data_IF_828032609402
#
_entry.id   IF_828032609402
#
_cell.length_a   1.000
_cell.length_b   1.000
_cell.length_c   1.000
_cell.angle_alpha   90.00
_cell.angle_beta   90.00
_cell.angle_gamma   90.00
#
_symmetry.space_group_name_H-M   'P 1'
#
loop_
_entity.id
_entity.type
_entity.pdbx_description
1 polymer ?
#
# COMPACT_ATOMS: atom_id res chain seq x y z
N UNK A 1 28.43 9.61 12.33
CA UNK A 1 27.25 10.40 12.65
C UNK A 1 26.26 10.62 12.07
N UNK A 2 25.33 10.06 12.51
CA UNK A 2 24.18 10.59 11.99
C UNK A 2 23.24 11.56 12.35
N UNK A 3 23.59 12.46 10.55
CA UNK A 3 23.03 13.73 10.46
C UNK A 3 21.73 14.39 11.43
N UNK A 4 22.27 15.10 12.20
CA UNK A 4 20.94 16.01 13.62
C UNK A 4 20.27 16.74 12.07
N UNK A 5 20.27 16.39 10.57
CA UNK A 5 19.11 17.05 9.65
C UNK A 5 18.27 16.37 10.09
N UNK A 6 18.22 14.88 10.43
CA UNK A 6 16.84 14.44 10.40
C UNK A 6 15.72 14.45 11.12
N UNK A 7 16.28 15.23 12.33
CA UNK A 7 15.41 15.47 13.63
C UNK A 7 15.00 17.23 13.73
N UNK A 8 15.88 17.98 12.71
CA UNK A 8 15.55 19.51 12.79
C UNK A 8 15.19 20.11 11.70
N UNK A 9 14.39 20.95 11.81
CA UNK A 9 14.39 21.91 10.38
C UNK A 9 14.95 23.27 10.86
N UNK A 10 16.34 23.58 9.72
CA UNK A 10 17.13 24.36 9.57
C UNK A 10 16.07 25.91 8.73
N UNK A 11 16.84 27.30 10.01
CA UNK A 11 15.86 28.61 9.57
C UNK A 11 15.81 28.78 8.39
N UNK A 12 17.10 28.81 7.20
CA UNK A 12 17.14 28.99 6.15
C UNK A 12 16.60 27.68 4.93
N UNK A 13 16.06 26.57 5.62
CA UNK A 13 15.12 25.69 4.73
C UNK A 13 13.83 26.21 4.11
N UNK A 14 13.32 25.69 3.15
CA UNK A 14 11.93 25.86 2.94
C UNK A 14 10.90 25.60 4.04
N UNK A 15 9.64 26.19 3.61
CA UNK A 15 8.95 25.94 5.37
C UNK A 15 8.23 24.61 4.72
N UNK A 16 8.14 23.73 5.99
CA UNK A 16 7.54 22.39 5.50
C UNK A 16 6.24 22.24 5.35
N UNK A 17 5.41 23.52 5.44
CA UNK A 17 3.92 24.23 5.20
C UNK A 17 3.76 24.72 3.80
N UNK A 18 4.29 24.08 2.97
CA UNK A 18 4.50 24.62 1.69
C UNK A 18 3.99 26.08 1.49
N UNK A 19 4.47 27.34 1.97
CA UNK A 19 4.75 28.38 1.70
C UNK A 19 5.52 29.24 0.65
N UNK A 20 6.65 28.48 0.59
CA UNK A 20 8.15 28.90 -0.84
C UNK A 20 8.54 29.66 0.20
N UNK A 21 8.34 30.24 1.29
CA UNK A 21 9.03 30.85 2.09
C UNK A 21 10.07 30.36 3.39
N UNK A 22 11.29 30.98 3.91
CA UNK A 22 12.51 29.93 4.37
C UNK A 22 11.16 29.61 5.99
N UNK A 23 11.78 29.04 6.62
CA UNK A 23 11.16 28.32 7.78
C UNK A 23 11.25 29.89 8.63
N UNK A 24 12.19 30.13 8.97
CA UNK A 24 12.59 31.22 9.89
C UNK A 24 11.79 32.51 9.52
N UNK A 25 11.18 32.75 8.73
CA UNK A 25 10.18 33.88 7.74
C UNK A 25 8.61 33.57 7.80
N UNK A 26 8.36 32.22 8.17
CA UNK A 26 7.05 31.56 8.20
C UNK A 26 6.57 30.69 9.77
N UNK A 27 7.09 30.00 9.69
CA UNK A 27 6.48 29.02 10.73
C UNK A 27 7.15 28.60 12.49
N UNK A 28 8.30 29.34 11.75
CA UNK A 28 9.23 29.10 13.12
C UNK A 28 8.75 30.40 14.76
N UNK A 29 8.25 31.61 14.12
CA UNK A 29 7.52 32.73 15.14
C UNK A 29 6.49 32.30 15.21
N UNK A 30 5.61 31.52 14.57
CA UNK A 30 3.96 31.49 14.06
C UNK A 30 3.59 30.57 15.44
N UNK A 31 2.47 30.87 16.09
CA UNK A 31 1.61 30.02 17.16
C UNK A 31 0.84 29.08 16.87
N UNK A 32 0.16 28.19 17.80
CA UNK A 32 -0.52 27.13 17.46
C UNK A 32 -2.26 27.92 17.07
N UNK A 33 -2.93 27.20 16.07
CA UNK A 33 -4.25 27.34 16.16
C UNK A 33 -4.63 27.08 17.59
N UNK A 34 -5.69 27.61 18.44
CA UNK A 34 -6.10 27.41 19.42
C UNK A 34 -7.01 26.34 19.11
N UNK A 35 -7.11 25.30 19.58
CA UNK A 35 -7.98 23.93 19.42
C UNK A 35 -9.48 24.53 20.57
N UNK A 36 -10.83 23.87 19.69
CA UNK A 36 -11.66 24.25 20.64
C UNK A 36 -12.54 22.70 20.70
N UNK A 37 -11.37 22.05 20.78
CA UNK A 37 -11.95 20.51 20.97
C UNK A 37 -11.34 19.67 21.45
N UNK A 38 -11.43 18.67 22.27
CA UNK A 38 -10.75 17.91 22.67
C UNK A 38 -10.07 16.81 21.75
N UNK A 39 -10.82 16.80 20.62
CA UNK A 39 -10.77 15.38 19.87
C UNK A 39 -9.08 14.92 20.10
N UNK A 40 -8.82 13.54 19.98
CA UNK A 40 -7.34 13.50 20.13
C UNK A 40 -6.22 13.72 18.54
N UNK A 41 -5.60 13.69 19.05
CA UNK A 41 -4.27 14.39 17.74
C UNK A 41 -4.42 13.44 16.60
N UNK A 42 -4.13 11.95 17.27
CA UNK A 42 -4.17 10.78 16.34
C UNK A 42 -5.26 11.06 15.24
N UNK A 43 -7.06 11.20 15.83
CA UNK A 43 -8.00 11.51 14.75
C UNK A 43 -8.40 12.90 14.09
N UNK A 44 -7.74 13.69 14.82
CA UNK A 44 -7.33 14.90 13.72
C UNK A 44 -6.62 14.93 12.84
N UNK A 45 -5.12 13.93 13.05
CA UNK A 45 -4.79 13.67 11.91
C UNK A 45 -5.46 12.54 11.02
N UNK A 46 -5.98 11.66 11.42
CA UNK A 46 -6.88 11.12 9.95
C UNK A 46 -7.53 12.04 9.49
N UNK A 47 -8.48 12.94 10.06
CA UNK A 47 -9.41 13.44 9.40
C UNK A 47 -8.91 14.83 8.51
N UNK A 48 -7.58 14.93 8.74
CA UNK A 48 -7.14 15.98 7.96
C UNK A 48 -6.72 15.12 6.56
N UNK A 49 -6.02 13.96 6.64
CA UNK A 49 -6.07 13.10 5.66
C UNK A 49 -7.25 12.98 5.03
N UNK A 50 -8.42 12.61 4.99
CA UNK A 50 -9.26 12.39 4.32
C UNK A 50 -9.58 14.09 3.69
N UNK A 51 -9.80 14.99 4.48
CA UNK A 51 -9.61 16.44 3.67
C UNK A 51 -8.67 16.77 2.71
N UNK A 52 -7.60 16.02 2.60
CA UNK A 52 -6.32 15.94 1.85
C UNK A 52 -6.33 15.13 0.53
N UNK A 53 -6.93 14.27 0.30
CA UNK A 53 -7.57 13.86 -0.83
C UNK A 53 -7.91 15.22 -2.01
N UNK A 54 -7.49 14.93 -3.13
CA UNK A 54 -7.29 16.28 -4.16
C UNK A 54 -7.49 15.15 -5.53
N UNK A 55 -8.26 15.53 -6.68
CA UNK A 55 -8.23 15.49 -8.15
C UNK A 55 -7.30 15.66 -8.61
N UNK A 56 -6.40 14.88 -9.20
CA UNK A 56 -5.85 15.88 -10.39
C UNK A 56 -5.65 14.04 -11.42
N UNK A 57 -5.19 13.99 -12.72
CA UNK A 57 -4.91 13.53 -13.82
C UNK A 57 -2.94 12.89 -13.80
N UNK A 58 -2.68 12.08 -13.44
CA UNK A 58 -1.14 11.87 -13.24
C UNK A 58 -0.30 10.61 -14.28
N UNK A 59 -1.30 10.57 -15.46
CA UNK A 59 -0.76 10.29 -16.62
C UNK A 59 0.31 11.51 -16.97
N UNK A 60 1.56 11.72 -18.05
CA UNK A 60 2.70 12.37 -17.86
C UNK A 60 1.94 13.71 -19.19
N UNK A 61 1.48 12.86 -20.40
CA UNK A 61 1.56 14.15 -21.56
C UNK A 61 -0.22 14.88 -20.79
N UNK A 62 -0.47 16.25 -20.73
CA UNK A 62 -0.90 16.77 -20.28
C UNK A 62 -2.25 17.50 -21.40
N UNK A 63 -1.98 17.22 -22.38
CA UNK A 63 -2.42 17.57 -24.13
C UNK A 63 -4.63 17.15 -24.31
N UNK A 64 -3.98 16.17 -23.80
CA UNK A 64 -5.72 15.42 -23.92
C UNK A 64 -6.34 15.22 -22.66
N UNK A 65 -5.78 15.88 -21.46
CA UNK A 65 -6.34 15.83 -20.57
C UNK A 65 -7.94 16.35 -20.10
N UNK A 66 -8.97 16.05 -19.83
CA UNK A 66 -10.13 16.38 -20.01
C UNK A 66 -10.79 16.82 -18.26
N UNK A 67 -11.40 17.79 -17.92
CA UNK A 67 -11.45 18.21 -16.65
C UNK A 67 -12.25 17.57 -15.57
N UNK A 68 -12.69 16.63 -16.25
CA UNK A 68 -13.20 15.24 -15.24
C UNK A 68 -12.54 14.06 -14.77
N UNK A 69 -12.19 14.40 -13.30
CA UNK A 69 -10.90 12.83 -12.42
C UNK A 69 -12.00 12.47 -12.66
N UNK A 70 -12.17 11.02 -12.68
CA UNK A 70 -12.34 9.69 -13.00
C UNK A 70 -12.32 9.19 -11.13
N UNK A 71 -12.89 8.53 -10.59
CA UNK A 71 -12.93 7.32 -9.59
C UNK A 71 -12.31 6.20 -9.73
N UNK A 72 -10.84 6.25 -10.44
CA UNK A 72 -10.13 4.64 -10.62
C UNK A 72 -10.22 4.14 -9.51
N UNK A 73 -10.20 2.98 -10.51
CA UNK A 73 -10.20 1.62 -9.79
C UNK A 73 -8.60 1.04 -9.68
N UNK A 74 -7.76 0.90 -8.62
CA UNK A 74 -7.10 0.03 -8.29
C UNK A 74 -6.99 -1.39 -8.50
N UNK A 75 -7.87 -2.32 -8.51
CA UNK A 75 -8.05 -3.08 -8.98
C UNK A 75 -9.53 -3.25 -10.12
N UNK A 76 -9.74 -4.33 -11.14
CA UNK A 76 -10.37 -3.96 -12.12
C UNK A 76 -12.13 -4.05 -11.56
N UNK A 77 -12.27 -3.06 -11.90
CA UNK A 77 -14.05 -2.99 -10.76
C UNK A 77 -14.89 -4.50 -11.51
N UNK A 78 -14.81 -4.10 -12.91
CA UNK A 78 -16.19 -5.29 -13.36
C UNK A 78 -15.14 -7.01 -14.01
N UNK A 79 -14.10 -6.89 -13.43
CA UNK A 79 -13.37 -8.43 -13.42
C UNK A 79 -12.91 -8.78 -11.90
N UNK A 80 -12.42 -8.37 -11.03
CA UNK A 80 -11.44 -8.61 -10.04
C UNK A 80 -12.69 -8.18 -8.82
N UNK A 81 -13.09 -6.84 -8.76
CA UNK A 81 -13.76 -6.76 -7.77
C UNK A 81 -14.99 -6.99 -7.09
N UNK A 82 -16.22 -7.13 -8.75
CA UNK A 82 -17.68 -7.63 -9.20
C UNK A 82 -17.26 -9.64 -8.71
N UNK A 83 -15.91 -10.21 -9.10
CA UNK A 83 -15.98 -11.89 -8.68
C UNK A 83 -16.06 -12.10 -7.27
N UNK A 84 -15.32 -10.96 -6.03
CA UNK A 84 -15.20 -10.90 -5.23
C UNK A 84 -16.23 -10.95 -4.23
N UNK A 85 -17.23 -9.89 -4.88
CA UNK A 85 -18.57 -9.24 -4.30
C UNK A 85 -19.74 -9.74 -4.06
N UNK A 86 -20.34 -9.62 -2.87
CA UNK A 86 -21.79 -9.95 -2.31
C UNK A 86 -22.72 -9.18 -2.18
N UNK A 87 -24.05 -9.11 -3.03
CA UNK A 87 -24.91 -7.92 -3.02
C UNK A 87 -24.38 -6.88 -3.37
N UNK A 88 -23.26 -6.45 -4.02
CA UNK A 88 -22.55 -5.39 -4.45
C UNK A 88 -21.51 -4.73 -3.60
N UNK A 89 -20.61 -5.68 -2.61
CA UNK A 89 -20.13 -5.02 -2.08
C UNK A 89 -18.78 -6.42 -1.48
N UNK A 90 -17.61 -5.39 -0.96
CA UNK A 90 -16.95 -6.35 -0.60
C UNK A 90 -16.39 -5.74 0.64
N UNK A 91 -15.44 -6.17 1.63
CA UNK A 91 -14.67 -6.08 2.96
C UNK A 91 -13.47 -5.48 2.97
N UNK A 92 -12.88 -4.85 3.13
CA UNK A 92 -11.64 -3.89 3.50
C UNK A 92 -11.76 -2.64 4.12
N UNK A 93 -10.33 -2.05 4.20
CA UNK A 93 -10.34 -1.03 5.75
C UNK A 93 -11.28 -0.14 5.05
N UNK A 94 -11.95 0.55 5.68
CA UNK A 94 -13.18 2.09 5.67
C UNK A 94 -12.60 2.55 5.97
N UNK A 95 -11.89 3.62 5.28
CA UNK A 95 -11.60 5.09 6.04
C UNK A 95 -12.64 5.63 6.31
N UNK A 96 -13.34 5.71 5.55
CA UNK A 96 -14.84 6.58 5.47
C UNK A 96 -15.69 6.73 6.83
N UNK A 97 -15.72 5.43 7.69
CA UNK A 97 -16.17 4.84 8.82
C UNK A 97 -15.07 5.93 9.91
N UNK A 98 -16.05 5.90 10.85
CA UNK A 98 -15.39 6.43 12.41
C UNK A 98 -14.58 5.49 12.83
N UNK A 99 -13.20 5.56 13.00
CA UNK A 99 -12.25 4.48 13.66
C UNK A 99 -12.32 4.36 15.11
N UNK A 100 -12.19 2.88 15.71
CA UNK A 100 -12.13 2.15 17.10
C UNK A 100 -10.93 3.50 17.49
N UNK A 101 -11.39 3.80 18.76
CA UNK A 101 -10.51 4.59 19.49
C UNK A 101 -10.25 3.72 20.88
N UNK A 102 -9.03 3.34 20.85
CA UNK A 102 -8.93 2.26 22.08
C UNK A 102 -7.50 3.36 22.95
N UNK A 103 -8.17 3.61 24.19
CA UNK A 103 -7.31 4.02 25.16
C UNK A 103 -6.12 3.01 25.72
N UNK A 104 -4.70 3.41 25.37
CA UNK A 104 -3.84 2.71 26.06
C UNK A 104 -2.96 3.54 27.20
N UNK A 105 -2.11 3.34 27.98
CA UNK A 105 -1.51 3.98 29.44
C UNK A 105 -1.08 5.39 28.27
N UNK A 106 -1.11 6.42 29.83
CA UNK A 106 -0.72 7.69 29.71
C UNK A 106 -1.54 8.58 28.98
N UNK A 107 -2.66 8.42 29.01
CA UNK A 107 -3.43 9.12 28.04
C UNK A 107 -3.40 9.52 26.24
N UNK A 108 -2.92 7.90 25.91
CA UNK A 108 -2.63 7.51 24.82
C UNK A 108 -3.59 7.03 23.62
N UNK A 109 -3.94 7.15 22.83
CA UNK A 109 -4.83 6.37 22.21
C UNK A 109 -4.52 5.33 20.89
N UNK A 110 -4.91 4.42 20.71
CA UNK A 110 -4.52 3.77 19.61
C UNK A 110 -5.95 3.80 18.45
N UNK A 111 -5.77 4.57 17.44
CA UNK A 111 -6.44 4.36 16.66
C UNK A 111 -6.90 3.48 15.08
N UNK A 112 -7.60 2.41 15.07
CA UNK A 112 -7.86 1.17 14.43
C UNK A 112 -9.37 1.66 13.02
N UNK A 113 -8.29 1.78 11.84
CA UNK A 113 -9.60 1.65 10.87
C UNK A 113 -10.24 0.25 11.10
N UNK A 114 -11.49 0.29 10.70
CA UNK A 114 -12.09 -1.39 10.88
C UNK A 114 -12.24 -1.77 9.47
N UNK A 115 -12.16 -3.08 9.33
CA UNK A 115 -12.62 -3.61 8.21
C UNK A 115 -13.91 -3.75 8.13
N UNK A 116 -14.91 -3.54 6.87
CA UNK A 116 -16.49 -3.24 6.78
C UNK A 116 -16.61 -3.64 5.50
N UNK A 117 -17.89 -3.55 4.86
CA UNK A 117 -18.49 -3.58 3.81
C UNK A 117 -18.09 -2.26 3.30
N UNK A 118 -17.81 -2.45 1.74
CA UNK A 118 -17.69 -0.58 1.18
C UNK A 118 -18.40 -1.39 -0.33
N UNK A 119 -19.18 -0.78 -0.38
CA UNK A 119 -19.98 -0.72 -2.09
C UNK A 119 -19.02 -0.55 -3.48
N UNK A 120 -18.92 -1.54 -4.06
CA UNK A 120 -18.20 -1.98 -5.49
C UNK A 120 -17.66 -0.49 -5.85
N UNK A 121 -18.34 0.12 -6.29
CA UNK A 121 -18.19 1.93 -6.90
C UNK A 121 -16.83 2.78 -5.83
N UNK A 122 -17.33 2.14 -5.00
CA UNK A 122 -16.14 2.66 -4.03
C UNK A 122 -14.57 2.05 -3.52
N UNK A 123 -14.56 0.71 -3.53
CA UNK A 123 -14.08 -0.17 -3.17
C UNK A 123 -12.91 0.40 -4.25
N UNK A 124 -11.02 0.35 -3.63
CA UNK A 124 -9.47 0.52 -4.09
C UNK A 124 -10.12 2.38 -5.26
N UNK A 125 -10.54 2.89 -4.96
CA UNK A 125 -10.68 4.37 -5.77
C UNK A 125 -10.14 5.14 -5.60
N UNK A 126 -9.56 6.02 -6.54
CA UNK A 126 -8.96 7.24 -6.14
C UNK A 126 -9.03 7.97 -7.11
N UNK A 127 -8.72 9.22 -6.79
CA UNK A 127 -8.83 10.60 -8.10
C UNK A 127 -7.45 11.04 -8.89
N UNK A 128 -7.10 9.91 -9.55
CA UNK A 128 -5.27 10.11 -10.09
C UNK A 128 -5.46 10.27 -11.44
N UNK A 129 -6.49 9.91 -12.31
CA UNK A 129 -6.89 10.04 -13.24
C UNK A 129 -8.07 10.14 -14.21
N UNK A 130 -7.64 11.35 -15.58
CA UNK A 130 -9.41 11.97 -15.81
C UNK A 130 -9.91 10.20 -16.81
N UNK A 131 -10.92 10.72 -16.90
CA UNK A 131 -12.11 9.57 -17.96
C UNK A 131 -11.06 9.40 -19.18
N UNK A 132 -10.44 9.90 -20.19
CA UNK A 132 -9.71 9.66 -21.18
C UNK A 132 -8.50 8.94 -20.80
N UNK A 133 -7.48 9.35 -19.70
CA UNK A 133 -6.05 8.93 -19.82
C UNK A 133 -6.25 7.18 -18.65
N UNK A 134 -7.76 7.55 -18.05
CA UNK A 134 -8.21 5.75 -17.24
C UNK A 134 -7.87 5.19 -18.11
N UNK A 135 -8.89 5.14 -19.22
CA UNK A 135 -9.61 4.71 -20.31
C UNK A 135 -8.76 3.60 -20.88
N UNK A 136 -7.72 4.86 -21.92
CA UNK A 136 -6.98 4.47 -22.44
C UNK A 136 -5.71 3.77 -22.00
N UNK A 137 -4.96 4.20 -20.92
CA UNK A 137 -3.59 3.46 -20.14
C UNK A 137 -4.09 2.28 -19.61
N UNK A 138 -5.34 1.97 -19.40
CA UNK A 138 -5.34 0.94 -18.82
C UNK A 138 -6.64 -0.12 -19.77
N UNK A 139 -6.84 0.10 -20.79
CA UNK A 139 -7.60 -0.57 -21.65
C UNK A 139 -6.95 -2.12 -21.88
N UNK A 140 -5.74 -2.23 -21.80
CA UNK A 140 -5.50 -3.98 -21.83
C UNK A 140 -5.67 -4.81 -20.64
N UNK A 141 -6.28 -4.12 -19.82
CA UNK A 141 -6.30 -4.72 -18.30
C UNK A 141 -7.87 -4.40 -18.05
N UNK A 142 -8.26 -3.56 -18.65
CA UNK A 142 -9.93 -3.17 -17.69
C UNK A 142 -10.90 -3.87 -18.00
N UNK A 143 -12.18 -3.65 -18.47
CA UNK A 143 -13.45 -4.37 -19.01
C UNK A 143 -13.32 -4.44 -20.64
N UNK A 144 -13.74 -6.06 -20.72
CA UNK A 144 -13.36 -5.88 -22.64
C UNK A 144 -12.13 -6.35 -22.96
N UNK A 145 -10.88 -6.36 -22.17
CA UNK A 145 -9.29 -6.79 -21.93
C UNK A 145 -9.72 -8.46 -22.19
N UNK A 146 -8.89 -9.09 -22.76
CA UNK A 146 -8.74 -10.57 -22.66
C UNK A 146 -8.29 -10.98 -21.17
N UNK A 147 -8.24 -12.30 -20.63
CA UNK A 147 -7.85 -12.76 -19.23
C UNK A 147 -6.56 -12.18 -19.56
N UNK A 148 -5.97 -12.44 -18.20
CA UNK A 148 -4.64 -12.68 -17.95
C UNK A 148 -3.65 -13.39 -19.00
N UNK A 149 -2.81 -12.69 -19.38
CA UNK A 149 -1.47 -13.46 -20.20
C UNK A 149 0.08 -13.37 -19.57
N UNK A 150 0.21 -14.09 -18.57
CA UNK A 150 1.55 -14.34 -18.26
C UNK A 150 3.02 -14.12 -19.56
N UNK A 151 2.38 -14.58 -20.70
CA UNK A 151 3.58 -13.80 -21.83
C UNK A 151 3.31 -12.25 -21.74
N UNK A 152 2.10 -11.95 -21.71
CA UNK A 152 1.78 -10.48 -22.45
C UNK A 152 3.01 -9.40 -21.35
N UNK A 153 4.04 -8.70 -21.63
CA UNK A 153 4.36 -7.93 -20.88
C UNK A 153 4.22 -6.41 -21.00
N UNK A 154 2.91 -5.60 -21.36
CA UNK A 154 1.60 -4.47 -21.74
C UNK A 154 1.26 -4.73 -20.12
N UNK A 155 0.16 -6.27 -20.22
CA UNK A 155 -0.57 -6.10 -18.89
C UNK A 155 0.33 -6.44 -18.08
N UNK A 156 1.27 -7.06 -17.42
CA UNK A 156 2.48 -7.14 -16.74
C UNK A 156 2.78 -5.90 -16.30
N UNK A 157 3.84 -5.16 -17.46
CA UNK A 157 3.75 -3.43 -16.66
C UNK A 157 2.45 -3.19 -15.94
N UNK A 158 1.36 -3.07 -17.03
CA UNK A 158 0.35 -1.98 -16.40
C UNK A 158 -0.54 -2.57 -15.06
N UNK A 159 0.19 -3.77 -14.54
CA UNK A 159 -0.75 -4.17 -13.31
C UNK A 159 0.55 -3.51 -12.18
N UNK A 160 1.71 -3.86 -12.78
CA UNK A 160 2.68 -2.92 -12.09
C UNK A 160 3.02 -1.28 -11.65
N UNK A 161 2.24 -1.21 -12.26
CA UNK A 161 2.13 0.66 -12.75
C UNK A 161 0.81 1.17 -11.77
N UNK A 162 -0.52 -0.09 -11.90
CA UNK A 162 -1.56 0.35 -10.79
C UNK A 162 -0.73 0.11 -9.46
N UNK A 163 -0.35 -0.91 -9.44
CA UNK A 163 0.29 -0.86 -8.00
C UNK A 163 1.14 -0.13 -7.68
N UNK A 164 2.10 0.90 -8.13
CA UNK A 164 2.73 1.73 -8.11
C UNK A 164 2.11 3.39 -7.77
N UNK A 165 1.18 3.01 -8.85
CA UNK A 165 0.55 5.05 -8.95
C UNK A 165 -0.77 5.17 -8.13
N UNK A 166 -1.01 4.35 -7.26
CA UNK A 166 -2.07 4.53 -6.42
C UNK A 166 -1.39 4.73 -4.86
N UNK A 167 -0.12 4.08 -4.88
CA UNK A 167 0.58 4.10 -3.10
C UNK A 167 1.21 5.93 -3.51
N UNK A 168 1.85 6.18 -5.17
CA UNK A 168 2.47 7.59 -5.16
C UNK A 168 1.09 8.48 -4.93
N UNK A 169 0.56 8.63 -5.63
CA UNK A 169 -0.65 9.11 -5.08
C UNK A 169 -1.07 9.72 -3.18
N UNK A 170 -1.21 8.05 -2.50
CA UNK A 170 -1.21 8.03 -1.14
C UNK A 170 -0.52 9.18 -0.79
N UNK A 171 1.12 8.75 -1.07
CA UNK A 171 1.92 9.61 -0.34
C UNK A 171 2.05 11.35 -0.49
N UNK A 172 1.63 11.48 -1.86
CA UNK A 172 1.09 12.95 -1.94
C UNK A 172 0.19 13.54 -1.01
N UNK A 173 -0.97 12.88 -1.22
CA UNK A 173 -2.01 13.02 0.07
C UNK A 173 -1.60 13.22 1.30
N UNK A 174 -0.99 12.42 1.43
CA UNK A 174 0.24 11.89 3.37
C UNK A 174 0.97 13.48 3.35
N UNK A 175 1.33 13.35 2.31
CA UNK A 175 2.31 15.18 2.65
C UNK A 175 1.45 16.10 2.47
N UNK A 176 0.41 16.30 1.75
CA UNK A 176 -0.60 17.83 1.79
C UNK A 176 -1.18 17.35 3.29
N UNK A 177 -1.37 16.18 4.09
CA UNK A 177 -1.86 16.34 5.02
C UNK A 177 -1.23 16.69 6.42
N UNK A 178 0.04 16.60 6.41
CA UNK A 178 1.22 17.05 6.95
C UNK A 178 1.39 18.23 6.76
N UNK A 179 1.39 18.91 5.48
CA UNK A 179 1.51 20.50 5.36
C UNK A 179 0.63 21.18 5.75
N UNK A 180 -0.90 21.00 6.22
CA UNK A 180 -2.32 21.08 6.23
C UNK A 180 -1.68 21.37 8.37
N UNK A 181 -1.36 20.25 8.73
CA UNK A 181 -1.61 19.81 9.92
C UNK A 181 -0.19 20.99 10.58
N UNK A 182 0.97 21.20 9.88
CA UNK A 182 1.56 22.29 10.39
C UNK A 182 0.80 23.32 10.39
N UNK A 183 0.07 23.77 9.31
CA UNK A 183 -0.13 25.63 8.99
C UNK A 183 -0.86 25.61 10.24
N UNK A 184 -1.67 24.84 11.14
CA UNK A 184 -2.80 24.59 12.19
C UNK A 184 -2.06 24.43 13.23
N UNK A 185 -0.58 23.94 13.32
CA UNK A 185 -0.01 23.71 14.13
C UNK A 185 1.33 23.62 14.42
N UNK A 186 2.08 24.64 14.15
CA UNK A 186 3.31 25.11 13.90
C UNK A 186 4.71 24.37 14.95
N UNK A 187 3.85 24.49 15.89
CA UNK A 187 5.25 23.57 16.87
C UNK A 187 5.47 22.73 16.74
N UNK A 188 4.57 21.79 16.25
CA UNK A 188 5.28 20.19 16.16
C UNK A 188 6.11 19.70 15.38
N UNK A 189 6.25 21.39 14.19
CA UNK A 189 7.89 21.40 13.65
C UNK A 189 9.15 21.25 14.61
N UNK A 190 8.92 21.50 16.08
CA UNK A 190 10.07 21.25 17.15
C UNK A 190 9.72 19.92 17.74
N UNK A 191 9.34 19.19 17.40
CA UNK A 191 8.82 17.75 17.98
C UNK A 191 10.20 16.80 16.79
N UNK A 192 11.03 15.90 17.21
CA UNK A 192 11.83 15.15 16.93
C UNK A 192 10.89 14.13 15.66
N UNK A 193 10.43 13.69 16.39
CA UNK A 193 9.70 12.46 15.90
C UNK A 193 8.86 12.67 14.62
N UNK A 194 7.74 13.81 14.97
CA UNK A 194 7.16 14.96 13.85
C UNK A 194 7.95 15.17 12.49
N UNK A 195 9.33 16.13 12.75
CA UNK A 195 9.91 15.84 11.42
C UNK A 195 10.81 14.90 10.61
N UNK A 196 11.37 13.82 11.76
CA UNK A 196 11.65 12.74 11.12
C UNK A 196 10.83 11.95 9.84
N UNK A 197 9.11 12.02 10.72
CA UNK A 197 8.48 11.46 10.02
C UNK A 197 8.18 12.09 8.56
N UNK A 198 8.29 13.72 8.51
CA UNK A 198 7.68 14.33 7.45
C UNK A 198 9.34 14.47 6.65
N UNK A 199 10.11 14.30 6.89
CA UNK A 199 11.29 14.14 6.39
C UNK A 199 11.46 12.70 5.71
N UNK A 200 11.32 11.22 6.44
CA UNK A 200 11.11 10.04 5.72
C UNK A 200 9.97 10.73 4.75
N UNK A 201 9.19 10.46 4.58
CA UNK A 201 7.76 10.91 3.81
C UNK A 201 8.25 11.81 2.41
N UNK A 202 8.99 12.63 2.72
CA UNK A 202 9.32 13.51 1.44
C UNK A 202 10.83 12.71 0.78
N UNK A 203 11.60 11.56 1.52
CA UNK A 203 12.50 11.43 0.41
C UNK A 203 12.08 10.22 -0.23
N UNK A 204 10.60 9.33 0.69
CA UNK A 204 10.19 8.54 -0.11
C UNK A 204 9.41 8.84 -1.25
N UNK A 205 8.69 10.19 -1.31
CA UNK A 205 8.35 10.47 -2.61
C UNK A 205 9.12 10.61 -3.75
N UNK A 206 10.71 11.25 -3.00
CA UNK A 206 11.76 11.35 -3.84
C UNK A 206 12.24 9.88 -5.15
N UNK A 207 11.41 8.99 -4.00
CA UNK A 207 12.84 7.83 -4.56
C UNK A 207 11.74 7.42 -5.47
N UNK A 208 10.23 7.42 -5.30
CA UNK A 208 9.06 7.64 -6.27
C UNK A 208 9.06 7.97 -7.22
N UNK A 209 9.14 9.44 -7.74
CA UNK A 209 9.24 10.53 -8.45
C UNK A 209 10.53 9.47 -9.70
N UNK A 210 11.74 8.87 -9.36
CA UNK A 210 12.20 8.35 -10.36
C UNK A 210 11.68 7.08 -10.99
N UNK A 211 10.63 6.34 -9.87
CA UNK A 211 9.78 5.15 -10.75
C UNK A 211 8.80 5.92 -11.12
N UNK A 212 8.19 6.74 -10.43
CA UNK A 212 7.28 7.65 -11.88
C UNK A 212 7.58 7.68 -12.69
N UNK A 213 9.17 8.87 -13.31
CA UNK A 213 9.38 8.41 -14.70
C UNK A 213 9.91 7.35 -15.32
N UNK A 214 10.27 6.81 -14.87
CA UNK A 214 10.42 5.20 -15.62
C UNK A 214 9.17 4.85 -16.48
N UNK A 215 7.95 4.38 -15.15
CA UNK A 215 6.57 4.11 -15.64
C UNK A 215 5.74 5.21 -17.11
N UNK A 216 6.35 6.80 -17.01
CA UNK A 216 6.07 7.55 -17.63
C UNK A 216 6.66 7.42 -18.83
N UNK A 217 7.93 6.97 -19.30
CA UNK A 217 8.48 7.00 -20.21
C UNK A 217 8.24 5.69 -20.83
N UNK A 218 7.83 4.49 -20.59
CA UNK A 218 7.37 3.35 -21.25
C UNK A 218 5.99 3.40 -21.35
N UNK A 219 5.32 3.89 -20.90
CA UNK A 219 3.80 4.70 -21.55
C UNK A 219 3.72 5.36 -22.72
N UNK A 220 4.78 6.65 -22.34
CA UNK A 220 4.73 7.19 -23.91
C UNK A 220 5.64 6.81 -24.87
N UNK A 221 6.40 5.85 -24.75
CA UNK A 221 6.97 5.25 -25.57
C UNK A 221 6.33 4.06 -26.11
N UNK A 222 5.55 3.41 -25.62
CA UNK A 222 4.68 1.63 -25.43
C UNK A 222 6.20 1.19 -25.15
N UNK A 223 7.12 1.20 -24.58
CA UNK A 223 8.07 0.15 -24.10
C UNK A 223 7.73 -0.58 -22.63
N UNK A 224 7.26 -1.47 -22.66
CA UNK A 224 7.15 -2.29 -21.50
C UNK A 224 8.46 -3.07 -21.06
N UNK A 225 9.04 -2.69 -20.94
CA UNK A 225 10.62 -3.88 -20.66
C UNK A 225 10.78 -2.47 -19.80
N UNK A 226 11.56 -3.27 -18.96
CA UNK A 226 12.50 -3.11 -18.18
C UNK A 226 11.78 -3.49 -16.62
N UNK A 227 10.96 -4.01 -16.64
CA UNK A 227 10.22 -4.54 -15.51
C UNK A 227 10.25 -6.02 -15.30
N UNK A 228 11.03 -7.15 -14.56
CA UNK A 228 10.53 -8.49 -14.27
C UNK A 228 9.81 -8.63 -13.39
N UNK A 229 8.57 -9.46 -13.72
CA UNK A 229 7.81 -9.93 -13.06
C UNK A 229 7.70 -11.80 -12.87
N UNK A 230 7.39 -12.19 -11.77
CA UNK A 230 7.46 -13.16 -11.54
C UNK A 230 5.62 -14.06 -11.40
N UNK A 231 5.10 -14.51 -11.97
CA UNK A 231 4.11 -14.79 -12.05
C UNK A 231 3.79 -16.30 -11.37
N UNK A 232 2.93 -16.73 -10.63
CA UNK A 232 2.41 -17.54 -9.73
C UNK A 232 0.92 -18.02 -10.12
N UNK A 233 0.49 -18.90 -10.72
CA UNK A 233 -0.65 -19.21 -10.60
C UNK A 233 -1.07 -20.24 -10.21
N UNK A 234 -2.39 -19.78 -8.98
CA UNK A 234 -2.96 -20.89 -8.50
C UNK A 234 -4.34 -21.46 -9.18
N UNK A 235 -4.03 -22.59 -9.18
CA UNK A 235 -5.28 -23.15 -10.01
C UNK A 235 -6.89 -23.55 -9.00
N UNK A 236 -7.00 -22.51 -8.50
CA UNK A 236 -8.35 -22.04 -7.97
C UNK A 236 -8.67 -20.54 -8.12
N UNK A 237 -10.39 -20.10 -7.66
CA UNK A 237 -10.57 -19.06 -7.83
C UNK A 237 -10.50 -18.51 -5.88
N UNK A 238 -9.33 -17.57 -5.82
CA UNK A 238 -9.36 -17.12 -4.39
C UNK A 238 -10.47 -15.74 -4.49
N UNK A 239 -10.98 -15.88 -2.89
CA UNK A 239 -11.75 -14.89 -2.25
C UNK A 239 -10.99 -13.62 -1.52
N UNK A 240 -10.02 -13.20 -2.28
CA UNK A 240 -9.68 -11.87 -1.72
C UNK A 240 -8.62 -10.96 -3.00
N UNK A 241 -8.21 -9.86 -3.29
CA UNK A 241 -7.56 -9.49 -3.72
C UNK A 241 -6.30 -8.54 -3.38
N UNK A 242 -5.72 -8.60 -3.86
CA UNK A 242 -4.28 -7.27 -2.77
C UNK A 242 -3.50 -6.23 -3.99
N UNK A 243 -3.31 -4.84 -4.07
CA UNK A 243 -2.51 -4.37 -4.98
C UNK A 243 -1.58 -3.86 -3.86
N UNK A 244 0.31 -3.63 -4.10
CA UNK A 244 0.71 -2.98 -3.04
C UNK A 244 2.18 -2.49 -4.00
N UNK A 245 2.76 -1.71 -3.26
CA UNK A 245 3.67 -1.26 -3.08
C UNK A 245 4.44 -1.20 -2.19
N UNK A 246 5.75 -2.24 -2.34
CA UNK A 246 6.60 -2.59 -1.04
C UNK A 246 7.78 -3.14 -0.76
N UNK A 247 8.02 -3.33 -0.07
CA UNK A 247 9.62 -4.15 0.54
C UNK A 247 9.59 -5.60 1.02
N UNK A 248 9.53 -6.65 0.21
CA UNK A 248 9.41 -8.16 0.43
C UNK A 248 11.03 -8.11 1.68
N UNK A 249 10.39 -8.06 2.50
CA UNK A 249 11.37 -8.11 3.83
C UNK A 249 12.40 -9.97 4.10
N UNK A 250 11.31 -10.60 3.74
CA UNK A 250 12.39 -12.03 3.87
C UNK A 250 11.89 -12.94 2.76
N UNK A 251 12.82 -13.60 2.43
CA UNK A 251 12.24 -14.84 1.43
C UNK A 251 11.41 -16.28 2.03
N UNK A 252 11.08 -16.93 1.57
CA UNK A 252 9.93 -18.12 1.94
C UNK A 252 10.75 -18.85 3.14
N UNK A 253 11.65 -18.77 3.03
CA UNK A 253 12.68 -19.58 4.07
C UNK A 253 12.84 -18.59 5.69
N UNK A 254 12.33 -17.29 5.16
CA UNK A 254 12.47 -16.49 6.27
C UNK A 254 13.42 -15.84 6.97
N UNK A 255 14.77 -15.54 5.23
CA UNK A 255 15.72 -15.05 5.43
C UNK A 255 15.71 -13.84 4.92
N UNK A 256 16.35 -12.72 5.27
CA UNK A 256 16.42 -11.83 5.37
C UNK A 256 16.87 -11.10 3.42
N UNK A 257 15.78 -10.15 3.37
CA UNK A 257 16.18 -9.96 1.49
C UNK A 257 16.79 -8.45 1.96
N UNK A 258 17.96 -8.34 1.33
CA UNK A 258 18.39 -7.13 1.57
C UNK A 258 18.36 -5.46 0.29
N UNK A 259 16.71 -5.74 0.43
CA UNK A 259 15.88 -5.04 -0.29
C UNK A 259 15.99 -3.28 -0.03
N UNK A 260 16.81 -3.03 1.05
CA UNK A 260 16.98 -1.51 0.84
C UNK A 260 19.12 -1.26 1.13
N UNK A 261 19.48 0.02 0.61
CA UNK A 261 20.73 -0.11 0.43
C UNK A 261 20.91 1.66 0.48
N UNK A 262 21.62 1.85 1.23
CA UNK A 262 21.64 3.35 1.66
C UNK A 262 20.45 4.07 2.11
N UNK A 263 19.50 3.64 2.69
CA UNK A 263 18.14 4.02 3.31
C UNK A 263 17.05 4.52 1.71
N UNK A 264 17.44 3.44 0.60
CA UNK A 264 16.51 3.63 -0.32
C UNK A 264 16.11 2.59 -0.60
N UNK A 265 14.79 2.21 -0.80
CA UNK A 265 14.20 0.59 -0.85
C UNK A 265 14.26 0.51 -2.67
N UNK A 266 14.61 -0.93 -2.27
CA UNK A 266 14.06 -1.52 -3.66
C UNK A 266 12.83 -1.99 -3.71
N UNK A 267 11.98 -1.46 -4.38
CA UNK A 267 10.45 -2.43 -3.99
C UNK A 267 9.99 -3.24 -5.41
N UNK A 268 8.97 -3.84 -4.57
CA UNK A 268 8.18 -4.95 -5.66
C UNK A 268 6.75 -3.76 -5.80
N UNK A 269 6.16 -4.53 -6.92
CA UNK A 269 4.87 -4.07 -7.49
C UNK A 269 4.12 -5.57 -6.88
N UNK A 270 3.44 -5.99 -6.09
CA UNK A 270 2.71 -6.75 -5.68
C UNK A 270 1.15 -6.77 -6.54
N UNK A 271 0.51 -7.18 -7.51
CA UNK A 271 -1.09 -7.39 -7.16
C UNK A 271 -0.84 -9.19 -6.97
N UNK A 272 -1.90 -9.39 -6.37
CA UNK A 272 -2.68 -10.74 -6.70
C UNK A 272 -4.31 -10.56 -6.64
N UNK A 273 -4.96 -11.09 -7.33
CA UNK A 273 -5.91 -10.99 -8.16
C UNK A 273 -6.95 -12.69 -8.34
N UNK A 274 -8.05 -12.88 -8.21
CA UNK A 274 -9.15 -14.05 -9.10
C UNK A 274 -9.51 -13.45 -10.74
N UNK A 275 -9.81 -14.76 -11.40
CA UNK A 275 -9.90 -15.01 -12.26
C UNK A 275 -11.23 -16.56 -12.60
N UNK A 276 -11.35 -16.53 -13.42
CA UNK A 276 -12.39 -17.45 -13.27
C UNK A 276 -12.50 -19.24 -12.93
N UNK A 277 -10.83 -19.53 -13.44
CA UNK A 277 -11.15 -20.38 -12.61
C UNK A 277 -9.00 -20.52 -12.10
N UNK A 278 -8.18 -19.40 -12.10
CA UNK A 278 -7.29 -19.37 -11.60
C UNK A 278 -7.39 -18.28 -11.01
N UNK A 279 -6.34 -17.96 -10.06
CA UNK A 279 -5.91 -17.30 -9.66
C UNK A 279 -4.11 -16.93 -10.04
N UNK A 280 -4.08 -15.19 -9.66
CA UNK A 280 -2.03 -14.71 -9.96
C UNK A 280 -2.08 -14.09 -8.70
N UNK A 281 -0.62 -14.18 -8.94
CA UNK A 281 0.42 -13.50 -8.00
C UNK A 281 1.22 -12.66 -8.84
N UNK A 282 1.20 -11.44 -9.05
CA UNK A 282 2.22 -11.16 -9.45
C UNK A 282 3.49 -10.52 -9.11
N UNK A 283 4.62 -10.43 -8.80
CA UNK A 283 5.52 -9.87 -8.23
C UNK A 283 6.64 -9.04 -8.56
N UNK A 284 6.64 -7.98 -9.26
CA UNK A 284 6.86 -7.11 -10.43
C UNK A 284 8.11 -6.26 -9.87
N UNK A 285 9.15 -6.24 -10.14
CA UNK A 285 10.30 -5.16 -9.47
C UNK A 285 11.28 -4.67 -10.72
N UNK A 286 11.48 -3.21 -10.89
CA UNK A 286 12.54 -2.99 -11.75
C UNK A 286 13.64 -3.74 -11.87
N UNK A 287 13.99 -4.12 -13.47
CA UNK A 287 15.24 -4.67 -13.46
C UNK A 287 16.20 -4.61 -12.95
N UNK A 288 16.56 -3.70 -12.67
CA UNK A 288 17.84 -3.36 -11.70
C UNK A 288 17.76 -3.62 -10.30
N UNK A 289 16.42 -4.13 -9.76
CA UNK A 289 16.18 -4.74 -8.98
C UNK A 289 16.03 -6.53 -8.84
N UNK A 290 16.39 -6.98 -9.69
CA UNK A 290 15.64 -7.96 -10.10
C UNK A 290 17.25 -8.83 -9.28
N UNK A 291 18.38 -8.68 -9.46
CA UNK A 291 19.21 -9.37 -8.20
C UNK A 291 18.85 -9.22 -6.62
N UNK A 292 18.32 -8.61 -6.43
CA UNK A 292 17.47 -8.47 -4.99
C UNK A 292 16.96 -9.03 -4.46
N UNK A 293 16.23 -9.75 -5.26
CA UNK A 293 14.52 -10.98 -5.26
C UNK A 293 14.61 -12.35 -6.07
N UNK A 294 16.28 -12.35 -6.88
CA UNK A 294 16.41 -13.58 -7.63
C UNK A 294 15.92 -14.75 -6.39
N UNK A 295 16.41 -14.78 -5.71
CA UNK A 295 16.17 -15.91 -4.71
C UNK A 295 14.84 -16.25 -4.14
N UNK A 296 14.39 -15.03 -3.67
CA UNK A 296 12.58 -15.30 -3.61
C UNK A 296 12.00 -16.27 -5.36
N UNK A 297 12.38 -15.28 -6.67
CA UNK A 297 11.77 -15.78 -7.12
C UNK A 297 12.61 -17.51 -8.12
N UNK A 298 13.30 -17.83 -7.35
CA UNK A 298 13.54 -19.16 -7.68
C UNK A 298 12.53 -20.09 -6.74
N UNK A 299 12.22 -19.41 -5.40
CA UNK A 299 11.43 -20.31 -4.67
C UNK A 299 10.15 -20.64 -4.87
N UNK A 300 9.89 -18.82 -5.35
CA UNK A 300 8.45 -19.26 -5.80
C UNK A 300 7.76 -20.33 -6.74
N UNK A 301 9.19 -20.13 -8.09
CA UNK A 301 8.95 -20.96 -9.41
C UNK A 301 9.08 -22.70 -8.74
N UNK A 302 9.06 -22.83 -7.82
CA UNK A 302 10.17 -24.26 -6.99
C UNK A 302 9.26 -24.98 -5.84
N UNK A 303 9.10 -23.82 -5.37
CA UNK A 303 7.83 -24.21 -4.39
C UNK A 303 6.29 -24.68 -4.10
N UNK A 304 5.78 -25.62 -3.47
CA UNK A 304 4.36 -26.11 -3.35
C UNK A 304 3.77 -24.71 -3.28
N UNK A 305 2.75 -24.92 -4.06
CA UNK A 305 1.36 -23.73 -3.79
C UNK A 305 0.89 -23.52 -2.55
N UNK A 306 1.20 -23.94 -1.97
CA UNK A 306 0.67 -24.61 0.14
C UNK A 306 1.70 -23.76 0.51
N UNK A 307 3.00 -23.98 0.65
CA UNK A 307 3.97 -23.11 1.20
C UNK A 307 3.97 -21.38 0.57
N UNK A 308 3.67 -21.14 -0.73
CA UNK A 308 3.42 -19.73 -1.39
C UNK A 308 2.01 -19.46 -0.43
N UNK A 309 0.91 -19.72 -0.93
CA UNK A 309 0.09 -19.31 0.07
C UNK A 309 0.09 -18.86 1.38
N UNK A 310 1.39 -19.71 2.67
CA UNK A 310 1.26 -19.83 3.54
C UNK A 310 2.17 -18.05 3.88
N UNK A 311 3.00 -18.60 2.49
CA UNK A 311 3.97 -17.15 3.06
C UNK A 311 2.91 -15.95 2.65
N UNK A 312 2.13 -15.62 1.66
CA UNK A 312 1.24 -14.45 1.58
C UNK A 312 0.30 -14.37 3.19
N UNK A 313 0.10 -15.35 3.31
CA UNK A 313 -1.13 -15.44 4.30
C UNK A 313 -0.46 -15.14 5.71
N UNK A 314 0.98 -14.92 5.77
CA UNK A 314 1.54 -14.31 6.77
C UNK A 314 2.25 -12.85 6.86
N UNK A 315 2.19 -12.41 5.47
CA UNK A 315 3.26 -11.37 4.93
C UNK A 315 1.98 -9.86 4.31
N UNK A 316 1.02 -10.56 3.97
CA UNK A 316 0.01 -9.32 3.40
C UNK A 316 -0.55 -8.58 4.47
N UNK A 317 -1.36 -9.44 4.92
CA UNK A 317 -1.95 -8.47 6.64
C UNK A 317 -1.02 -7.69 7.68
N UNK A 318 0.45 -7.65 7.51
CA UNK A 318 0.93 -6.60 7.76
C UNK A 318 1.74 -5.56 6.92
N UNK A 319 1.94 -5.82 5.51
CA UNK A 319 2.71 -5.19 5.22
C UNK A 319 1.61 -4.46 3.97
N UNK A 320 0.46 -4.83 3.74
CA UNK A 320 -0.63 -4.25 3.17
C UNK A 320 -1.59 -3.90 3.37
N UNK A 321 -1.93 -2.71 3.16
CA UNK A 321 -3.40 -1.82 3.59
C UNK A 321 -4.59 -2.63 2.77
N UNK A 322 -4.45 -2.88 1.65
CA UNK A 322 -4.66 -2.72 0.09
C UNK A 322 -5.49 -3.87 -0.32
N UNK A 323 -6.03 -4.92 1.05
CA UNK A 323 -6.20 -5.92 0.94
C UNK A 323 -8.05 -5.93 0.74
N UNK A 324 -8.47 -6.46 -0.16
CA UNK A 324 -9.98 -6.32 -0.51
C UNK A 324 -10.42 -7.78 -0.33
N UNK A 325 -11.07 -8.42 0.68
CA UNK A 325 -12.17 -9.45 0.82
C UNK A 325 -13.35 -9.87 0.14
N UNK A 326 -13.88 -10.79 -0.11
CA UNK A 326 -15.49 -11.21 -0.52
C UNK A 326 -16.06 -11.24 1.11
N UNK A 327 -17.09 -10.84 1.11
CA UNK A 327 -17.77 -11.10 2.16
C UNK A 327 -17.94 -12.40 2.23
N UNK A 328 -18.02 -13.51 1.74
CA UNK A 328 -17.83 -14.87 2.02
C UNK A 328 -16.80 -15.26 2.58
N UNK A 329 -15.64 -15.09 2.73
CA UNK A 329 -14.24 -15.22 2.96
C UNK A 329 -14.36 -14.24 4.49
N UNK A 330 -14.89 -13.23 4.64
CA UNK A 330 -14.52 -12.29 5.99
C UNK A 330 -16.01 -12.84 6.60
N UNK A 331 -16.55 -13.17 6.38
CA UNK A 331 -17.69 -14.00 7.36
C UNK A 331 -17.55 -15.42 7.81
N UNK A 332 -16.47 -15.90 7.02
CA UNK A 332 -16.53 -17.11 7.43
C UNK A 332 -14.97 -17.78 8.23
N UNK A 333 -14.98 -16.67 8.61
CA UNK A 333 -14.16 -16.23 9.87
C UNK A 333 -14.31 -15.92 11.46
N UNK A 334 -14.43 -16.11 12.25
CA UNK A 334 -14.69 -15.98 13.89
C UNK A 334 -14.44 -14.41 14.23
N UNK A 335 -14.97 -13.62 14.83
CA UNK A 335 -14.67 -12.57 15.10
C UNK A 335 -13.65 -12.64 15.89
N UNK A 336 -13.22 -13.40 16.57
CA UNK A 336 -11.44 -13.25 16.85
C UNK A 336 -10.68 -13.26 15.80
N UNK A 337 -10.92 -13.75 14.78
CA UNK A 337 -9.76 -13.63 13.49
C UNK A 337 -10.01 -12.47 12.75
N UNK A 338 -11.26 -12.35 12.81
CA UNK A 338 -11.61 -10.99 12.33
C UNK A 338 -11.34 -9.70 12.48
N UNK A 339 -11.23 -9.63 14.19
CA UNK A 339 -10.56 -8.18 14.58
C UNK A 339 -8.66 -8.49 14.92
N UNK A 340 -8.53 -9.97 14.72
CA UNK A 340 -6.84 -9.83 14.78
C UNK A 340 -6.57 -9.75 13.42
N UNK A 341 -7.09 -10.19 12.25
CA UNK A 341 -6.87 -9.46 11.24
C UNK A 341 -6.94 -7.84 10.93
N UNK A 342 -7.67 -7.70 11.43
CA UNK A 342 -8.19 -5.98 11.73
C UNK A 342 -6.95 -5.03 11.98
N UNK A 343 -6.56 -5.72 13.63
CA UNK A 343 -5.19 -5.52 14.07
C UNK A 343 -4.17 -5.16 13.09
N UNK A 344 -3.78 -6.51 12.24
CA UNK A 344 -2.70 -6.82 11.40
C UNK A 344 -1.83 -5.72 10.91
N UNK A 345 -3.31 -5.18 9.95
CA UNK A 345 -3.57 -4.39 9.20
C UNK A 345 -3.53 -2.85 9.44
N UNK A 346 -3.12 -2.85 10.67
CA UNK A 346 -2.90 -0.96 11.32
C UNK A 346 -1.79 -0.90 11.98
N UNK A 347 -0.64 -2.35 12.23
CA UNK A 347 0.02 -1.86 12.83
C UNK A 347 1.10 -1.12 12.44
N UNK A 348 1.60 -0.36 13.16
CA UNK A 348 2.42 0.80 13.21
C UNK A 348 4.06 0.66 13.92
N UNK A 349 5.30 1.58 13.55
CA UNK A 349 6.07 1.77 14.29
C UNK A 349 6.60 0.42 15.45
N UNK A 350 6.75 0.24 16.89
CA UNK A 350 7.57 -0.66 17.40
C UNK A 350 6.32 -2.11 17.32
N UNK A 351 5.04 -2.06 17.25
CA UNK A 351 4.28 -3.10 16.95
C UNK A 351 4.34 -3.70 15.71
N UNK A 352 4.85 -2.86 14.75
CA UNK A 352 5.15 -3.57 13.15
C UNK A 352 6.29 -4.45 13.45
N UNK A 353 7.43 -3.77 14.11
CA UNK A 353 8.66 -4.44 14.50
C UNK A 353 8.56 -6.02 15.05
N UNK A 354 7.53 -5.79 16.16
CA UNK A 354 7.13 -7.09 16.50
C UNK A 354 6.54 -7.77 15.78
N UNK A 355 5.52 -7.51 15.37
CA UNK A 355 4.91 -8.68 13.83
C UNK A 355 6.11 -9.40 13.06
N UNK A 356 6.70 -7.94 12.32
CA UNK A 356 7.73 -8.63 11.14
C UNK A 356 8.64 -10.06 12.20
N UNK A 357 8.91 -9.31 13.22
CA UNK A 357 9.24 -10.99 14.01
C UNK A 357 9.09 -12.01 13.63
N UNK A 358 7.41 -11.82 14.41
CA UNK A 358 6.88 -12.89 14.30
C UNK A 358 6.42 -13.63 12.99
N UNK A 359 6.39 -12.83 11.84
CA UNK A 359 6.46 -13.47 10.22
C UNK A 359 7.43 -13.76 10.27
N UNK A 360 8.53 -13.56 10.40
CA UNK A 360 10.18 -14.08 10.37
C UNK A 360 10.72 -15.25 10.76
N UNK A 361 9.50 -15.64 12.20
CA UNK A 361 9.60 -16.73 13.25
C UNK A 361 8.94 -17.83 12.17
N UNK A 362 7.98 -17.14 12.15
CA UNK A 362 6.61 -18.45 11.23
C UNK A 362 7.28 -19.23 10.31
N UNK A 363 7.74 -18.31 8.84
CA UNK A 363 8.42 -18.69 8.10
C UNK A 363 9.76 -19.42 7.79
N UNK A 364 10.38 -19.92 9.17
CA UNK A 364 11.52 -20.31 9.71
C UNK A 364 10.88 -21.98 10.13
N UNK A 365 10.15 -21.59 10.76
CA UNK A 365 9.80 -22.72 11.45
C UNK A 365 8.95 -23.78 10.36
N UNK A 366 8.40 -23.35 9.32
CA UNK A 366 7.78 -24.01 8.54
C UNK A 366 8.53 -25.11 8.17
N UNK A 367 9.83 -24.58 7.78
CA UNK A 367 11.06 -25.52 6.69
C UNK A 367 11.16 -26.67 8.33
N UNK A 368 11.63 -26.28 9.53
CA UNK A 368 12.47 -27.05 10.58
C UNK A 368 11.23 -28.65 10.89
N UNK A 369 10.04 -28.23 10.48
CA UNK A 369 8.86 -29.53 11.28
C UNK A 369 7.95 -29.77 10.66
N UNK A 370 7.92 -30.31 9.34
CA UNK A 370 6.90 -30.74 8.05
C UNK A 370 5.95 -30.74 8.83
N UNK A 371 5.77 -29.15 9.09
CA UNK A 371 3.99 -28.93 9.88
C UNK A 371 3.26 -29.44 9.18
N UNK A 372 2.22 -30.20 9.04
CA UNK A 372 1.37 -30.56 8.27
C UNK A 372 -0.09 -28.71 8.38
N UNK A 373 -0.20 -28.54 7.24
CA UNK A 373 -0.33 -26.97 7.12
C UNK A 373 -2.08 -26.83 7.42
N UNK A 374 -2.78 -28.34 7.44
CA UNK A 374 -3.85 -28.15 8.10
C UNK A 374 -4.09 -27.77 9.74
N UNK A 375 -3.14 -28.30 10.24
CA UNK A 375 -2.95 -28.52 11.97
C UNK A 375 -2.39 -26.59 12.06
N UNK A 376 -1.86 -26.35 11.02
CA UNK A 376 -1.60 -24.35 10.69
C UNK A 376 -2.54 -23.81 11.35
N UNK A 377 -3.80 -24.25 10.16
CA UNK A 377 -4.55 -23.13 9.15
C UNK A 377 -5.88 -22.99 10.92
N UNK A 378 -6.03 -24.01 11.29
CA UNK A 378 -7.26 -24.06 12.26
C UNK A 378 -7.03 -23.00 13.74
N UNK A 379 -5.97 -22.11 13.64
CA UNK A 379 -5.73 -21.14 14.56
C UNK A 379 -5.45 -20.01 13.86
N UNK A 380 -5.65 -19.86 12.63
CA UNK A 380 -5.05 -18.58 12.29
C UNK A 380 -5.34 -18.04 10.74
N UNK A 381 -5.33 -16.93 10.77
CA UNK A 381 -6.04 -16.13 9.51
C UNK A 381 -5.50 -17.22 8.41
N UNK A 382 -6.39 -17.14 7.71
CA UNK A 382 -6.25 -18.00 6.09
C UNK A 382 -7.01 -17.17 4.99
N UNK A 383 -6.35 -16.65 3.89
CA UNK A 383 -6.70 -16.24 3.16
C UNK A 383 -7.27 -16.40 1.68
N UNK A 384 -6.55 -17.96 1.75
CA UNK A 384 -6.89 -18.81 0.52
C UNK A 384 -7.84 -20.12 0.95
N UNK A 385 -8.55 -19.91 2.16
CA UNK A 385 -9.40 -21.02 2.31
C UNK A 385 -10.80 -20.53 1.42
#
# INVERSE_FOLDING_TARGET
MISLKKYKIYDNEECPCSSKKKYVECCKNREDKVDKDNTPIEVKALNNLKKSFFKCCMYPDKTRCVKHIKNAHALQNNKIISMLSVDGHVCMLNHNKKPLVIPVDNNEVEVLTLIDYVGVNHATTFNCFCDIHDDEVFAPIEKGAPDFDADNDEQKYLYAYKSFIFEYYKHKVHKLSFQKIIKEKPSLIKEKVFVKEFRNLNNKLNEMESIKTFFDNGLMNKDFSGIHTCVVTIPETIKFANYSYLGLNYDLNGKRIKNIKNNIMKPVFLTIFPEKNNSYILISCLDKHKTTYDKLFKQLDSYSIDLIKYYFTLLLPLYSENIVLSPTLWESWSEEIQMAFTFYCNRQGKQFEIYDACVKFGLRNLKRRNINLETVSRRKIDLFI
#
